data_IF_620848664295
#
_entry.id   IF_620848664295
#
_cell.length_a   1.000
_cell.length_b   1.000
_cell.length_c   1.000
_cell.angle_alpha   90.00
_cell.angle_beta   90.00
_cell.angle_gamma   90.00
#
_symmetry.space_group_name_H-M   'P 1'
#
loop_
_entity.id
_entity.type
_entity.pdbx_description
1 polymer ?
#
# COMPACT_ATOMS: atom_id res chain seq x y z
N UNK A 1 -54.30 2.29 -46.93
CA UNK A 1 -53.20 3.68 -46.65
C UNK A 1 -53.18 4.72 -45.94
N UNK A 2 -52.61 4.96 -45.11
CA UNK A 2 -52.17 5.98 -44.21
C UNK A 2 -50.91 5.32 -43.43
N UNK A 3 -50.06 6.06 -43.28
CA UNK A 3 -48.75 6.21 -43.16
C UNK A 3 -48.57 6.99 -41.49
N UNK A 4 -48.16 6.61 -40.60
CA UNK A 4 -48.14 7.75 -39.16
C UNK A 4 -46.66 6.91 -38.37
N UNK A 5 -45.93 7.59 -39.16
CA UNK A 5 -44.71 7.22 -38.44
C UNK A 5 -44.50 8.33 -37.81
N UNK A 6 -44.33 7.95 -36.23
CA UNK A 6 -43.58 9.11 -35.65
C UNK A 6 -43.22 8.62 -33.80
N UNK A 7 -41.79 8.83 -33.77
CA UNK A 7 -40.85 9.23 -32.52
C UNK A 7 -41.09 7.91 -31.32
N UNK A 8 -39.97 7.01 -31.14
CA UNK A 8 -39.02 6.99 -30.05
C UNK A 8 -39.44 7.01 -28.92
N UNK A 9 -39.62 5.94 -28.14
CA UNK A 9 -39.51 5.80 -26.77
C UNK A 9 -38.28 4.72 -26.78
N UNK A 10 -37.18 5.27 -26.98
CA UNK A 10 -35.94 4.57 -26.24
C UNK A 10 -36.16 5.16 -24.64
N UNK A 11 -36.67 4.06 -23.96
CA UNK A 11 -36.44 4.41 -22.50
C UNK A 11 -34.89 3.91 -22.31
N UNK A 12 -33.97 4.82 -22.13
CA UNK A 12 -32.37 4.92 -21.82
C UNK A 12 -32.94 4.11 -20.57
N UNK A 13 -32.68 2.76 -20.15
CA UNK A 13 -32.98 1.71 -19.42
C UNK A 13 -31.62 2.45 -18.01
N UNK A 14 -32.20 3.67 -17.34
CA UNK A 14 -31.32 3.76 -15.89
C UNK A 14 -30.29 2.94 -15.51
N UNK A 15 -29.36 2.82 -15.56
CA UNK A 15 -28.72 1.81 -15.34
C UNK A 15 -28.75 1.42 -13.56
N UNK A 16 -29.17 -0.05 -13.97
CA UNK A 16 -29.49 -0.80 -12.97
C UNK A 16 -28.13 -0.93 -11.85
N UNK A 17 -28.02 0.27 -10.95
CA UNK A 17 -26.78 0.47 -10.22
C UNK A 17 -26.95 -0.71 -9.26
N UNK A 18 -26.50 -2.24 -9.74
CA UNK A 18 -26.45 -2.93 -8.46
C UNK A 18 -26.20 -2.73 -7.42
N UNK A 19 -27.04 -2.97 -6.47
CA UNK A 19 -27.36 -2.99 -4.62
C UNK A 19 -26.08 -4.17 -4.50
N UNK A 20 -24.99 -3.08 -4.14
CA UNK A 20 -24.17 -3.38 -3.57
C UNK A 20 -24.39 -4.54 -2.26
N UNK A 21 -24.02 -5.76 -1.90
CA UNK A 21 -24.13 -6.29 -0.22
C UNK A 21 -23.31 -5.90 0.62
N UNK A 22 -24.35 -5.75 1.54
CA UNK A 22 -24.27 -5.09 3.42
C UNK A 22 -22.59 -6.24 3.22
N UNK A 23 -21.48 -5.42 2.92
CA UNK A 23 -20.24 -6.21 4.09
C UNK A 23 -20.29 -6.59 5.32
N UNK A 24 -20.18 -8.01 4.87
CA UNK A 24 -20.10 -8.73 6.46
C UNK A 24 -18.72 -7.96 7.00
N UNK A 25 -18.58 -7.79 8.68
CA UNK A 25 -17.21 -6.57 9.02
C UNK A 25 -16.04 -7.21 9.25
N UNK A 26 -15.30 -6.80 8.57
CA UNK A 26 -13.81 -7.04 8.83
C UNK A 26 -13.79 -7.50 9.83
N UNK A 27 -12.94 -8.65 10.67
CA UNK A 27 -12.36 -9.12 11.98
C UNK A 27 -11.63 -7.56 12.55
N UNK A 28 -12.01 -6.90 14.24
CA UNK A 28 -11.06 -6.49 14.62
C UNK A 28 -9.70 -6.32 14.70
N UNK A 29 -9.53 -7.37 14.44
CA UNK A 29 -7.80 -7.31 14.62
C UNK A 29 -7.19 -7.09 13.14
N UNK A 30 -7.98 -7.36 12.17
CA UNK A 30 -7.45 -6.65 10.85
C UNK A 30 -7.37 -5.07 10.83
N UNK A 31 -8.92 -4.28 11.27
CA UNK A 31 -9.04 -3.30 11.77
C UNK A 31 -7.99 -2.52 12.21
N UNK A 32 -7.63 -2.89 13.17
CA UNK A 32 -6.75 -2.30 14.28
C UNK A 32 -5.57 -2.28 13.86
N UNK A 33 -4.92 -3.58 12.70
CA UNK A 33 -3.35 -3.82 12.49
C UNK A 33 -3.28 -2.68 11.31
N UNK A 34 -4.62 -2.52 10.42
CA UNK A 34 -4.84 -1.55 9.46
C UNK A 34 -4.38 -0.13 10.04
N UNK A 35 -5.19 0.29 10.51
CA UNK A 35 -5.34 1.44 11.10
C UNK A 35 -3.76 1.83 11.83
N UNK A 36 -3.85 0.99 12.55
CA UNK A 36 -2.07 0.90 13.74
C UNK A 36 -1.03 1.11 12.35
N UNK A 37 -1.05 0.66 11.18
CA UNK A 37 -0.28 0.65 9.93
C UNK A 37 -0.46 1.90 9.33
N UNK A 38 -1.09 2.46 9.11
CA UNK A 38 -1.37 3.92 8.49
C UNK A 38 -1.13 5.06 9.53
N UNK A 39 -1.19 4.77 10.90
CA UNK A 39 -0.75 5.43 11.92
C UNK A 39 0.42 5.62 11.83
N UNK A 40 1.47 4.87 11.81
CA UNK A 40 3.15 4.40 11.38
C UNK A 40 3.47 5.01 10.14
N UNK A 41 3.07 5.12 8.79
CA UNK A 41 3.11 5.34 7.63
C UNK A 41 3.17 6.42 7.88
N UNK A 42 1.85 7.22 8.23
CA UNK A 42 1.87 9.09 8.24
C UNK A 42 3.03 9.41 9.20
N UNK A 43 3.46 8.91 10.42
CA UNK A 43 4.19 9.57 11.29
C UNK A 43 5.59 9.35 10.65
N UNK A 44 6.17 7.57 10.03
CA UNK A 44 7.28 8.06 9.45
C UNK A 44 7.70 9.11 8.56
N UNK A 45 6.68 9.21 7.33
CA UNK A 45 6.47 10.40 6.13
C UNK A 45 6.56 11.68 6.71
N UNK A 46 6.18 12.11 7.72
CA UNK A 46 6.34 13.61 8.54
C UNK A 46 7.49 13.58 8.96
N UNK A 47 8.06 12.38 9.56
CA UNK A 47 9.64 12.51 10.60
C UNK A 47 10.60 12.39 9.42
N UNK A 48 10.16 12.21 7.94
CA UNK A 48 11.42 12.01 7.29
C UNK A 48 10.95 13.54 6.52
N UNK A 49 10.19 14.39 6.18
CA UNK A 49 9.45 15.75 5.51
C UNK A 49 10.66 16.63 6.89
N UNK A 50 10.29 16.45 8.30
CA UNK A 50 10.58 17.03 8.98
C UNK A 50 12.47 16.77 9.14
N UNK A 51 12.93 15.62 8.86
CA UNK A 51 14.43 15.49 9.16
C UNK A 51 15.14 16.65 7.41
N UNK A 52 14.07 16.25 6.31
CA UNK A 52 14.97 17.28 5.68
C UNK A 52 15.07 18.20 5.84
N UNK A 53 13.67 18.99 6.20
CA UNK A 53 13.67 20.38 6.74
C UNK A 53 14.62 21.21 7.21
N UNK A 54 14.66 20.00 8.63
CA UNK A 54 15.91 20.24 9.77
C UNK A 54 17.34 20.43 9.08
N UNK A 55 17.88 19.75 7.98
CA UNK A 55 19.18 19.41 7.41
C UNK A 55 19.56 21.02 6.74
N UNK A 56 17.99 21.29 5.83
CA UNK A 56 17.88 22.10 5.06
C UNK A 56 18.47 23.11 5.80
N UNK A 57 18.22 23.80 7.00
CA UNK A 57 18.76 24.65 8.13
C UNK A 57 19.74 24.86 8.58
N UNK A 58 20.64 23.44 8.59
CA UNK A 58 22.08 23.60 8.87
C UNK A 58 22.24 22.84 10.17
N UNK A 59 21.44 22.47 11.13
CA UNK A 59 21.24 21.50 12.00
C UNK A 59 22.14 19.88 11.63
N UNK A 60 22.88 19.78 13.01
CA UNK A 60 23.66 18.38 12.81
C UNK A 60 22.84 17.50 13.30
N UNK A 61 22.95 15.89 13.23
CA UNK A 61 21.78 15.10 12.79
C UNK A 61 22.26 13.69 14.09
N UNK A 62 21.00 13.07 14.19
CA UNK A 62 21.15 12.42 15.52
C UNK A 62 21.51 11.23 15.59
N UNK A 63 21.33 10.22 16.23
CA UNK A 63 21.85 8.69 16.19
C UNK A 63 21.67 7.95 14.58
N UNK A 64 20.84 8.16 14.21
CA UNK A 64 20.09 7.82 12.80
C UNK A 64 21.04 8.70 11.48
N UNK A 65 22.10 9.54 11.76
CA UNK A 65 23.03 10.40 11.20
C UNK A 65 22.91 9.95 9.81
N UNK A 66 24.18 8.46 9.70
CA UNK A 66 24.36 7.71 8.52
C UNK A 66 23.31 7.39 7.73
N UNK A 67 21.97 6.99 8.22
CA UNK A 67 20.84 6.94 7.09
C UNK A 67 20.47 7.93 6.93
N UNK A 68 20.53 8.98 7.46
CA UNK A 68 19.67 10.09 7.01
C UNK A 68 20.66 10.95 6.33
N UNK A 69 21.85 11.12 5.95
CA UNK A 69 22.90 11.26 4.69
C UNK A 69 22.49 10.41 3.65
N UNK A 70 22.49 9.09 3.66
CA UNK A 70 21.67 8.46 2.24
C UNK A 70 20.50 8.70 1.68
N UNK A 71 19.66 9.11 2.79
CA UNK A 71 18.03 9.43 1.80
C UNK A 71 18.49 11.04 1.58
N UNK A 72 18.96 11.82 2.42
CA UNK A 72 19.54 13.06 1.53
C UNK A 72 20.18 13.08 0.01
N UNK A 73 21.20 12.46 -0.01
CA UNK A 73 21.67 12.54 -1.29
C UNK A 73 20.77 12.03 -2.35
N UNK A 74 19.35 11.33 -2.20
CA UNK A 74 18.83 10.90 -2.77
C UNK A 74 17.20 11.74 -2.59
N UNK A 75 17.17 12.84 -1.86
CA UNK A 75 15.91 13.54 -1.52
C UNK A 75 14.72 13.77 -2.52
N UNK A 76 14.93 13.91 -3.49
CA UNK A 76 13.93 14.50 -4.57
C UNK A 76 13.54 12.68 -5.08
N UNK A 77 14.30 11.43 -4.67
CA UNK A 77 13.98 10.40 -4.92
C UNK A 77 13.10 9.55 -3.94
N UNK A 78 13.84 9.99 -2.42
CA UNK A 78 12.39 9.94 -1.78
C UNK A 78 11.21 10.67 -1.32
N UNK A 79 11.31 11.88 -1.96
CA UNK A 79 10.00 13.00 -1.91
C UNK A 79 8.94 11.96 -3.09
N UNK A 80 9.74 12.03 -3.78
CA UNK A 80 8.80 11.28 -4.84
C UNK A 80 8.22 10.12 -4.85
N UNK A 81 8.75 9.32 -4.26
CA UNK A 81 7.92 8.10 -3.59
C UNK A 81 7.46 8.04 -2.18
N UNK A 82 7.96 8.62 -1.40
CA UNK A 82 6.94 8.83 -0.28
C UNK A 82 6.02 9.86 -0.08
N UNK A 83 5.59 10.69 -1.19
CA UNK A 83 4.78 11.36 -0.59
C UNK A 83 3.33 10.77 -1.54
N UNK A 84 3.51 10.19 -2.81
CA UNK A 84 2.37 9.37 -3.32
C UNK A 84 2.27 8.08 -2.50
N UNK A 85 3.27 7.39 -1.71
CA UNK A 85 2.80 6.28 -1.19
C UNK A 85 1.92 6.96 0.10
N UNK A 86 2.23 8.21 0.97
CA UNK A 86 1.48 8.72 1.80
C UNK A 86 -0.79 8.39 1.51
N UNK A 87 0.07 9.08 0.18
CA UNK A 87 -1.16 9.45 -0.49
C UNK A 87 -2.31 7.65 -1.27
N UNK A 88 -1.32 7.07 -1.24
CA UNK A 88 -1.87 5.95 -2.08
C UNK A 88 -2.41 4.89 -0.26
N UNK A 89 -1.70 4.96 1.04
CA UNK A 89 -2.09 4.50 2.27
C UNK A 89 -3.41 5.63 2.70
N UNK A 90 -3.94 6.82 2.58
CA UNK A 90 -4.64 7.21 2.96
C UNK A 90 -5.89 7.37 1.96
N UNK A 91 -5.62 6.90 0.63
CA UNK A 91 -6.81 6.55 -0.17
C UNK A 91 -7.65 5.22 0.19
N UNK A 92 -6.46 4.10 0.54
CA UNK A 92 -7.01 2.96 0.59
C UNK A 92 -8.19 2.30 1.61
N UNK A 93 -8.42 3.42 2.60
CA UNK A 93 -9.81 3.18 3.80
C UNK A 93 -10.98 3.63 2.73
N UNK A 94 -10.68 4.73 1.65
CA UNK A 94 -12.19 5.19 1.41
C UNK A 94 -12.75 3.76 -0.17
N UNK A 95 -11.15 3.57 -0.35
CA UNK A 95 -11.52 2.43 -1.27
C UNK A 95 -11.65 0.75 -1.37
N UNK A 96 -11.10 0.86 -0.04
CA UNK A 96 -11.65 -0.69 0.74
C UNK A 96 -13.01 -0.62 1.38
N UNK A 97 -13.58 0.23 2.24
CA UNK A 97 -14.57 0.64 2.83
C UNK A 97 -15.80 0.70 1.86
N UNK A 98 -15.52 1.24 0.80
CA UNK A 98 -16.69 1.99 0.05
C UNK A 98 -17.43 3.10 0.63
N UNK A 99 -16.82 3.69 1.34
CA UNK A 99 -17.39 4.87 2.11
C UNK A 99 -17.10 5.97 1.32
N UNK A 100 -16.69 6.48 0.27
CA UNK A 100 -16.63 7.44 -0.58
C UNK A 100 -17.30 6.37 -1.95
N UNK A 101 -18.29 6.57 -2.41
CA UNK A 101 -18.90 6.38 -4.00
C UNK A 101 -17.88 7.78 -5.01
N UNK A 102 -17.05 8.09 -4.49
CA UNK A 102 -16.26 9.12 -5.65
C UNK A 102 -15.33 8.05 -6.19
N UNK A 103 -15.62 8.66 -7.40
CA UNK A 103 -15.14 7.52 -8.69
C UNK A 103 -13.59 7.70 -8.75
N UNK A 104 -13.02 9.50 -8.31
CA UNK A 104 -11.53 9.83 -8.20
C UNK A 104 -10.84 9.60 -7.21
N UNK A 105 -11.44 8.56 -6.58
CA UNK A 105 -10.36 7.63 -5.12
C UNK A 105 -9.84 6.27 -5.98
N UNK A 106 -10.82 5.68 -6.70
CA UNK A 106 -10.43 4.17 -7.81
C UNK A 106 -9.14 5.19 -9.05
N UNK A 107 -10.09 5.73 -10.08
CA UNK A 107 -9.07 6.52 -10.65
C UNK A 107 -8.17 6.51 -10.23
N UNK A 108 -7.66 7.21 -8.56
CA UNK A 108 -6.32 7.61 -8.22
C UNK A 108 -5.67 6.39 -7.91
N UNK A 109 -5.78 5.34 -6.99
CA UNK A 109 -5.42 4.46 -6.44
C UNK A 109 -4.78 4.02 -7.63
N UNK A 110 -4.88 3.03 -8.74
CA UNK A 110 -4.23 2.25 -9.76
C UNK A 110 -2.79 3.28 -9.95
N UNK A 111 -2.83 4.49 -10.43
CA UNK A 111 -1.95 5.38 -10.85
C UNK A 111 -0.81 5.45 -9.78
N UNK A 112 -1.69 5.97 -8.61
CA UNK A 112 -0.56 5.75 -7.52
C UNK A 112 0.38 5.03 -7.11
N UNK A 113 -0.46 3.46 -7.16
CA UNK A 113 -0.17 2.40 -6.86
C UNK A 113 0.70 2.47 -7.77
N UNK A 114 0.90 2.14 -8.97
CA UNK A 114 2.02 2.14 -9.88
C UNK A 114 3.20 2.98 -9.88
N UNK A 115 3.38 4.09 -9.24
CA UNK A 115 3.88 4.98 -9.22
C UNK A 115 5.55 4.95 -8.25
N UNK A 116 4.30 4.19 -6.92
CA UNK A 116 5.23 4.23 -5.87
C UNK A 116 5.92 2.53 -6.42
N UNK A 117 5.37 1.45 -6.68
CA UNK A 117 6.08 0.82 -7.57
C UNK A 117 7.30 0.55 -8.28
N UNK A 118 6.85 1.68 -9.25
CA UNK A 118 8.48 2.05 -9.72
C UNK A 118 9.24 2.59 -9.36
N UNK A 119 9.06 3.65 -8.30
CA UNK A 119 9.59 4.45 -7.35
C UNK A 119 10.28 3.56 -6.27
N UNK A 120 9.83 2.17 -6.08
CA UNK A 120 10.32 1.43 -5.63
C UNK A 120 11.41 0.63 -5.80
N UNK A 121 11.56 0.50 -6.94
CA UNK A 121 12.82 0.13 -8.04
C UNK A 121 14.08 0.46 -8.33
N UNK A 122 13.91 1.75 -8.16
CA UNK A 122 14.71 2.88 -8.27
C UNK A 122 15.56 2.92 -6.79
N UNK A 123 14.68 2.97 -5.40
CA UNK A 123 15.35 3.06 -4.43
C UNK A 123 16.06 2.17 -3.82
N UNK A 124 15.62 0.31 -4.78
CA UNK A 124 16.13 -0.36 -4.27
C UNK A 124 17.61 -0.90 -5.36
N UNK A 125 18.00 0.30 -5.64
CA UNK A 125 18.91 0.21 -6.59
C UNK A 125 20.14 0.40 -5.40
N UNK A 126 20.34 1.38 -4.33
CA UNK A 126 20.86 1.91 -3.38
C UNK A 126 20.55 1.19 -1.82
N UNK A 127 20.49 -0.51 -1.86
CA UNK A 127 19.81 -0.57 -0.45
C UNK A 127 20.89 -0.64 0.52
N UNK A 128 20.45 -0.16 2.07
CA UNK A 128 21.18 0.12 3.52
C UNK A 128 21.80 -1.29 3.79
N UNK A 129 20.89 -1.92 4.15
CA UNK A 129 20.93 -3.37 4.06
C UNK A 129 21.48 -4.61 3.17
N UNK A 130 21.79 -3.72 2.20
CA UNK A 130 22.56 -4.45 1.51
C UNK A 130 21.57 -5.73 0.33
N UNK A 131 22.39 -6.80 -0.24
CA UNK A 131 21.28 -7.73 -0.72
C UNK A 131 20.17 -8.28 -0.26
N UNK A 132 20.40 -8.56 0.92
CA UNK A 132 19.17 -8.67 1.95
C UNK A 132 17.99 -7.86 1.87
N UNK A 133 18.22 -6.56 2.04
CA UNK A 133 17.15 -5.86 1.89
C UNK A 133 16.56 -5.65 0.63
N UNK A 134 17.38 -5.68 -0.06
CA UNK A 134 16.98 -5.73 -1.47
C UNK A 134 16.70 -6.86 -2.19
N UNK A 135 16.52 -8.15 -1.81
CA UNK A 135 15.72 -9.08 -2.50
C UNK A 135 14.71 -9.37 -1.90
N UNK A 136 14.69 -8.15 -0.43
CA UNK A 136 13.35 -8.33 0.30
C UNK A 136 12.20 -7.43 -0.58
N UNK A 137 12.65 -6.63 -1.03
CA UNK A 137 12.12 -5.24 -2.35
C UNK A 137 11.43 -5.60 -3.45
N UNK A 138 12.78 -6.36 -3.74
CA UNK A 138 12.47 -7.14 -5.10
C UNK A 138 11.50 -7.93 -5.18
N UNK A 139 11.05 -8.65 -4.64
CA UNK A 139 10.19 -10.04 -4.26
C UNK A 139 8.81 -9.47 -3.86
N UNK A 140 9.12 -8.79 -2.86
CA UNK A 140 7.35 -8.02 -2.20
C UNK A 140 7.05 -6.64 -3.61
N UNK A 141 8.03 -5.67 -3.70
CA UNK A 141 7.55 -4.59 -4.57
C UNK A 141 6.62 -5.60 -6.06
N UNK A 142 6.99 -6.38 -6.20
CA UNK A 142 7.01 -7.25 -7.61
C UNK A 142 5.37 -8.21 -7.12
N UNK A 143 5.14 -8.62 -6.09
CA UNK A 143 4.04 -9.04 -5.79
C UNK A 143 3.01 -7.72 -5.42
N UNK A 144 3.40 -7.08 -5.07
CA UNK A 144 2.98 -5.94 -4.93
C UNK A 144 1.96 -5.14 -5.84
N UNK A 145 2.98 -5.14 -6.99
CA UNK A 145 2.38 -4.69 -8.27
C UNK A 145 2.00 -5.66 -9.16
N UNK A 146 1.99 -6.27 -9.06
CA UNK A 146 1.36 -7.97 -9.75
C UNK A 146 0.31 -8.22 -8.94
N UNK A 147 -0.23 -7.90 -7.73
CA UNK A 147 -1.44 -7.69 -6.91
C UNK A 147 -2.88 -6.64 -7.69
N UNK A 148 -1.32 -5.52 -7.83
CA UNK A 148 -1.86 -4.47 -8.50
C UNK A 148 -2.77 -4.44 -9.97
N UNK A 149 -1.99 -4.85 -10.76
CA UNK A 149 -2.14 -4.99 -11.96
C UNK A 149 -3.33 -6.21 -12.19
N UNK A 150 -3.54 -7.31 -11.37
CA UNK A 150 -4.56 -8.45 -11.37
C UNK A 150 -5.89 -7.42 -10.82
N UNK A 151 -5.47 -6.88 -9.58
CA UNK A 151 -6.98 -5.79 -9.23
C UNK A 151 -7.11 -4.90 -10.45
N UNK A 152 -6.75 -4.37 -11.39
CA UNK A 152 -7.04 -3.31 -12.30
C UNK A 152 -7.67 -4.58 -13.13
N UNK A 153 -6.97 -5.21 -14.08
CA UNK A 153 -7.72 -6.37 -14.95
C UNK A 153 -8.90 -6.25 -14.12
N UNK A 154 -9.10 -6.91 -13.11
CA UNK A 154 -10.13 -7.35 -12.55
C UNK A 154 -11.18 -6.41 -12.93
N UNK A 155 -10.88 -5.24 -12.05
CA UNK A 155 -11.74 -3.99 -12.62
C UNK A 155 -12.33 -3.59 -13.75
N UNK A 156 -11.26 -3.81 -14.54
CA UNK A 156 -11.97 -3.44 -16.37
C UNK A 156 -12.63 -4.61 -16.67
N UNK A 157 -12.66 -5.73 -16.53
CA UNK A 157 -13.42 -7.08 -16.90
C UNK A 157 -15.05 -6.44 -15.68
N UNK A 158 -15.16 -5.90 -14.83
CA UNK A 158 -16.42 -5.46 -13.79
C UNK A 158 -16.42 -6.39 -12.54
N UNK A 159 -15.28 -7.76 -12.83
CA UNK A 159 -14.95 -8.41 -11.48
C UNK A 159 -14.77 -8.05 -10.14
N UNK A 160 -15.86 -6.97 -9.34
CA UNK A 160 -15.85 -7.01 -8.08
C UNK A 160 -15.08 -7.45 -7.35
N UNK A 161 -15.40 -8.69 -6.92
CA UNK A 161 -14.73 -9.62 -5.79
C UNK A 161 -13.11 -10.09 -6.24
N UNK A 162 -13.24 -10.51 -7.29
CA UNK A 162 -11.68 -10.13 -7.80
C UNK A 162 -11.27 -8.90 -7.93
N UNK A 163 -11.51 -8.08 -7.95
CA UNK A 163 -10.80 -6.64 -7.94
C UNK A 163 -10.57 -6.43 -6.39
N UNK A 164 -11.56 -6.60 -5.84
CA UNK A 164 -11.41 -6.63 -4.23
C UNK A 164 -10.29 -7.64 -3.19
N UNK A 165 -10.17 -8.68 -4.03
CA UNK A 165 -9.50 -9.15 -3.65
C UNK A 165 -7.86 -9.04 -3.69
N UNK A 166 -7.69 -8.69 -5.11
CA UNK A 166 -6.21 -8.07 -5.65
C UNK A 166 -5.74 -6.87 -4.54
N UNK A 167 -6.89 -5.80 -4.57
CA UNK A 167 -6.69 -4.55 -3.69
C UNK A 167 -6.10 -4.78 -2.61
N UNK A 168 -7.01 -6.31 -1.72
CA UNK A 168 -6.85 -6.21 -0.59
C UNK A 168 -4.97 -6.85 -0.10
N UNK A 169 -4.81 -7.39 -1.51
CA UNK A 169 -3.31 -8.19 -1.41
C UNK A 169 -2.54 -6.90 -1.66
N UNK A 170 -2.73 -6.05 -2.79
CA UNK A 170 -1.34 -5.40 -2.68
C UNK A 170 -1.34 -4.10 -1.52
N UNK A 171 -2.35 -3.41 -1.09
CA UNK A 171 -2.87 -2.33 0.38
C UNK A 171 -1.83 -3.28 1.11
N UNK A 172 -1.81 -4.57 1.34
CA UNK A 172 -1.49 -5.56 2.83
C UNK A 172 -0.06 -5.75 2.58
N UNK A 173 0.52 -6.38 0.85
CA UNK A 173 1.70 -6.17 0.93
C UNK A 173 2.48 -4.84 1.10
N UNK A 174 2.08 -3.56 0.58
CA UNK A 174 2.49 -2.15 1.19
C UNK A 174 2.45 -1.60 2.53
N UNK A 175 1.57 -2.08 3.33
CA UNK A 175 1.36 -2.15 4.60
C UNK A 175 2.97 -2.47 5.30
N UNK A 176 3.22 -3.69 5.21
CA UNK A 176 4.56 -4.05 5.07
C UNK A 176 5.43 -3.07 5.51
N UNK A 177 5.61 -2.14 5.15
CA UNK A 177 7.04 -1.01 5.17
C UNK A 177 6.50 -0.53 6.56
N UNK A 178 5.06 -0.16 6.70
CA UNK A 178 4.65 0.32 8.01
C UNK A 178 5.06 -0.80 8.81
N UNK A 179 4.78 -1.49 8.93
CA UNK A 179 5.46 -3.06 10.10
C UNK A 179 7.11 -3.32 10.22
N UNK A 180 7.64 -3.12 8.98
CA UNK A 180 9.11 -3.01 9.29
C UNK A 180 9.79 -1.76 10.33
N UNK A 181 9.09 -0.76 10.60
CA UNK A 181 9.43 0.32 11.38
C UNK A 181 9.70 0.01 12.87
N UNK A 182 8.39 -0.94 13.69
CA UNK A 182 8.19 -1.33 14.85
C UNK A 182 9.32 -2.51 15.09
N UNK A 183 9.74 -3.41 14.04
CA UNK A 183 10.51 -4.18 13.81
C UNK A 183 12.18 -3.90 14.18
N UNK A 184 12.19 -2.73 13.35
CA UNK A 184 13.12 -2.33 13.02
C UNK A 184 13.74 -1.44 14.44
N UNK A 185 12.95 -0.92 15.07
CA UNK A 185 13.20 -0.47 16.59
C UNK A 185 13.41 -1.34 17.27
N UNK A 186 13.16 -2.47 17.45
CA UNK A 186 13.09 -3.61 18.45
C UNK A 186 14.25 -3.68 18.36
N UNK A 187 15.08 -3.94 16.87
CA UNK A 187 16.48 -4.42 16.73
C UNK A 187 17.62 -3.26 17.21
N UNK A 188 16.77 -1.91 17.06
CA UNK A 188 17.78 -0.85 17.70
C UNK A 188 18.01 -0.90 19.20
N UNK A 189 16.46 -1.13 19.73
CA UNK A 189 16.56 -1.28 21.28
C UNK A 189 17.28 -2.25 21.94
N UNK A 190 17.32 -3.52 21.29
CA UNK A 190 18.27 -4.90 21.15
C UNK A 190 19.82 -4.79 20.89
N UNK A 191 20.39 -3.72 20.19
CA UNK A 191 21.59 -3.66 19.30
C UNK A 191 22.19 -3.68 20.02
N UNK A 192 21.94 -2.85 21.29
CA UNK A 192 23.36 -3.48 22.53
C UNK A 192 23.38 -4.80 23.38
N UNK A 193 22.39 -5.66 23.18
CA UNK A 193 22.50 -7.00 23.55
C UNK A 193 22.53 -7.89 22.82
N UNK A 194 22.51 -8.03 21.36
CA UNK A 194 22.99 -9.02 20.58
C UNK A 194 24.19 -8.32 19.50
N UNK A 195 24.47 -7.19 19.70
CA UNK A 195 25.76 -6.88 18.96
C UNK A 195 25.53 -6.33 17.05
N UNK A 196 24.23 -6.45 16.88
CA UNK A 196 24.16 -6.20 15.78
C UNK A 196 24.18 -4.77 15.45
N UNK A 197 24.72 -4.97 13.65
CA UNK A 197 24.73 -3.84 13.25
C UNK A 197 23.62 -3.64 12.50
N UNK A 198 23.28 -2.26 12.00
CA UNK A 198 22.07 -1.66 11.46
C UNK A 198 22.24 -2.69 10.49
N UNK A 199 23.56 -2.67 9.54
CA UNK A 199 23.29 -3.39 8.24
C UNK A 199 22.85 -4.81 8.32
N UNK A 200 23.03 -4.76 9.18
CA UNK A 200 22.82 -6.54 9.50
C UNK A 200 21.05 -7.09 10.22
N UNK A 201 20.73 -6.50 10.37
CA UNK A 201 19.08 -6.36 10.66
C UNK A 201 18.29 -5.90 9.74
N UNK A 202 18.91 -4.82 9.11
CA UNK A 202 17.58 -4.18 8.09
C UNK A 202 17.06 -4.63 7.21
N UNK A 203 17.41 -5.59 6.33
CA UNK A 203 16.74 -6.63 5.68
C UNK A 203 15.91 -7.65 6.21
N UNK A 204 16.19 -7.70 7.38
CA UNK A 204 15.47 -9.27 7.88
C UNK A 204 14.21 -8.40 8.67
N UNK A 205 14.33 -7.13 9.03
CA UNK A 205 13.81 -6.24 9.16
C UNK A 205 12.38 -6.38 8.45
N UNK A 206 13.07 -6.24 6.66
CA UNK A 206 11.91 -5.47 5.89
C UNK A 206 11.12 -7.25 5.60
N UNK A 207 12.13 -8.09 5.42
CA UNK A 207 11.63 -9.73 5.34
C UNK A 207 10.48 -10.17 6.36
N UNK A 208 10.72 -9.65 7.90
CA UNK A 208 9.80 -10.17 8.47
C UNK A 208 8.59 -8.66 8.69
N UNK A 209 8.62 -7.71 8.28
CA UNK A 209 7.37 -6.99 8.30
C UNK A 209 6.36 -6.94 6.70
N UNK A 210 7.18 -7.33 5.87
CA UNK A 210 6.68 -7.65 4.41
C UNK A 210 5.94 -9.22 4.64
N UNK A 211 6.71 -10.12 5.21
CA UNK A 211 6.02 -11.54 5.50
C UNK A 211 4.42 -11.67 6.25
N UNK A 212 4.68 -10.65 7.59
CA UNK A 212 3.90 -10.66 8.59
C UNK A 212 2.41 -10.36 7.86
N UNK A 213 2.48 -9.41 7.11
CA UNK A 213 1.55 -8.65 6.59
C UNK A 213 0.89 -9.36 5.04
N UNK A 214 1.58 -9.75 4.18
CA UNK A 214 1.25 -10.33 2.78
C UNK A 214 1.14 -12.15 3.83
N UNK A 215 1.05 -13.18 4.94
CA UNK A 215 0.75 -14.23 5.02
C UNK A 215 -0.44 -13.86 5.62
N UNK A 216 -0.98 -12.34 6.72
CA UNK A 216 -2.03 -12.37 6.99
C UNK A 216 -3.21 -12.09 6.50
N UNK A 217 -3.21 -11.28 5.33
CA UNK A 217 -3.98 -10.99 4.44
C UNK A 217 -4.28 -12.27 3.66
N UNK A 218 -3.38 -13.56 3.31
CA UNK A 218 -3.82 -14.55 2.96
C UNK A 218 -4.29 -15.83 3.68
N UNK A 219 -3.82 -15.86 4.77
CA UNK A 219 -4.72 -16.61 5.44
C UNK A 219 -6.18 -16.36 5.67
N UNK A 220 -6.22 -14.75 5.98
CA UNK A 220 -7.86 -14.41 6.04
C UNK A 220 -8.51 -14.65 5.04
N UNK A 221 -8.14 -14.15 3.57
CA UNK A 221 -8.84 -14.59 2.00
C UNK A 221 -8.30 -15.94 2.37
N UNK A 222 -7.95 -16.93 2.42
CA UNK A 222 -8.48 -18.15 2.51
C UNK A 222 -9.37 -18.75 3.49
N UNK A 223 -9.43 -18.32 4.81
CA UNK A 223 -10.39 -18.77 5.56
C UNK A 223 -11.81 -18.39 5.03
N UNK A 224 -11.62 -17.16 4.26
CA UNK A 224 -13.22 -17.07 3.76
C UNK A 224 -13.63 -17.42 2.15
N UNK A 225 -12.76 -18.32 1.92
CA UNK A 225 -13.05 -19.16 0.90
C UNK A 225 -13.15 -17.96 -0.96
N UNK A 226 -13.84 -18.57 -1.83
CA UNK A 226 -14.47 -18.04 -2.57
C UNK A 226 -15.68 -16.91 -1.96
N UNK A 227 -15.99 -17.12 -0.42
CA UNK A 227 -16.96 -16.01 -0.19
C UNK A 227 -16.54 -14.54 0.21
N UNK A 228 -15.68 -13.90 -0.29
CA UNK A 228 -15.75 -12.72 -0.87
C UNK A 228 -17.27 -12.32 -1.23
N UNK A 229 -18.26 -11.54 -0.47
CA UNK A 229 -19.69 -11.26 -0.70
C UNK A 229 -19.48 -11.03 -2.41
N UNK A 230 -19.92 -11.47 -3.31
CA UNK A 230 -21.04 -11.63 -4.21
C UNK A 230 -21.81 -11.32 -4.30
N UNK A 231 -22.26 -10.41 -4.70
CA UNK A 231 -24.13 -9.64 -5.13
C UNK A 231 -24.59 -9.70 -6.26
N UNK A 232 -25.06 -10.32 -6.76
CA UNK A 232 -26.08 -10.23 -7.54
C UNK A 232 -26.81 -9.39 -8.06
#
# INVERSE_FOLDING_TARGET
>A
MDTKASARGVEVREGSFRAYPKYHQYPGWLKVGFWFCVVIAVAVVLRRVAVFAHLAQGGSSSPTAALDAVFASHEALTLAHILPAMAFVLLSPSVLLQRSRTIWAERLFFPLGAWVGVTAYAMSAHPVGGWVERSAVLLFNSLFLFSLLRAFVAARRGEAVEKMRWMLRSVAILLGIATTRPVMGVFFATSRLTHLEPAQFFGVAFWIGFSINTIAIELWLRSRGDRLPVVG
#
